data_IF_512383670948
#
_entry.id   IF_512383670948
#
_cell.length_a   1.000
_cell.length_b   1.000
_cell.length_c   1.000
_cell.angle_alpha   90.00
_cell.angle_beta   90.00
_cell.angle_gamma   90.00
#
_symmetry.space_group_name_H-M   'P 1'
#
loop_
_entity.id
_entity.type
_entity.pdbx_description
1 polymer ?
#
# COMPACT_ATOMS: atom_id res chain seq x y z
N UNK A 1 -13.01 0.21 -53.17
CA UNK A 1 -12.80 -1.32 -52.58
C UNK A 1 -12.09 -0.97 -51.64
N UNK A 2 -12.43 -1.57 -49.98
CA UNK A 2 -11.98 -1.68 -48.93
C UNK A 2 -11.48 -0.80 -48.16
N UNK A 3 -12.43 0.27 -47.35
CA UNK A 3 -12.13 0.50 -46.08
C UNK A 3 -11.87 -0.71 -45.09
N UNK A 4 -11.13 -0.43 -44.23
CA UNK A 4 -11.02 -1.68 -42.89
C UNK A 4 -11.05 -0.72 -41.89
N UNK A 5 -12.47 -0.68 -41.61
CA UNK A 5 -12.76 -0.25 -40.58
C UNK A 5 -11.87 -1.32 -39.49
N UNK A 6 -11.52 -0.62 -38.63
CA UNK A 6 -10.73 -1.90 -37.21
C UNK A 6 -11.53 -0.65 -35.98
N UNK A 7 -13.33 -1.53 -35.58
CA UNK A 7 -13.67 -0.96 -34.87
C UNK A 7 -14.05 -2.69 -34.25
N UNK A 8 -12.62 -2.55 -33.24
CA UNK A 8 -12.64 -3.39 -32.30
C UNK A 8 -11.78 -2.94 -31.02
N UNK A 9 -12.79 -2.15 -29.89
CA UNK A 9 -12.34 -1.75 -28.82
C UNK A 9 -11.86 -3.05 -27.73
N UNK A 10 -10.69 -3.21 -27.81
CA UNK A 10 -10.35 -4.06 -26.93
C UNK A 10 -10.17 -3.70 -25.95
N UNK A 11 -11.28 -3.43 -25.18
CA UNK A 11 -11.14 -2.99 -23.81
C UNK A 11 -10.17 -3.69 -22.55
N UNK A 12 -9.08 -3.59 -23.26
CA UNK A 12 -7.60 -4.06 -22.27
C UNK A 12 -7.77 -3.72 -20.92
N UNK A 13 -8.31 -4.29 -20.06
CA UNK A 13 -8.61 -3.57 -18.62
C UNK A 13 -7.10 -4.11 -17.60
N UNK A 14 -6.64 -2.60 -18.01
CA UNK A 14 -5.03 -2.52 -17.76
C UNK A 14 -5.28 -2.29 -16.28
N UNK A 15 -4.95 -3.37 -15.54
CA UNK A 15 -4.61 -2.89 -13.79
C UNK A 15 -3.43 -1.91 -13.84
N UNK A 16 -3.56 -1.12 -13.14
CA UNK A 16 -3.34 0.02 -12.47
C UNK A 16 -2.68 -0.25 -11.34
N UNK A 17 -1.27 -0.71 -11.10
CA UNK A 17 -0.50 -0.75 -9.88
C UNK A 17 0.00 0.45 -9.43
N UNK A 18 0.53 0.54 -7.73
CA UNK A 18 1.08 1.66 -7.18
C UNK A 18 2.79 1.16 -7.27
N UNK A 19 3.29 2.31 -7.13
CA UNK A 19 4.67 2.04 -7.58
C UNK A 19 5.08 1.04 -5.99
N UNK A 20 4.70 1.85 -5.19
CA UNK A 20 5.13 0.99 -4.22
C UNK A 20 4.75 -0.20 -4.20
N UNK A 21 3.67 -0.69 -4.71
CA UNK A 21 3.41 -1.56 -4.89
C UNK A 21 4.10 -3.24 -5.90
N UNK A 22 4.29 -2.16 -6.75
CA UNK A 22 5.29 -3.02 -7.60
C UNK A 22 6.96 -3.15 -7.09
N UNK A 23 7.63 -2.19 -6.11
CA UNK A 23 8.67 -2.57 -5.46
C UNK A 23 8.62 -3.38 -4.82
N UNK A 24 7.73 -4.18 -3.78
CA UNK A 24 7.36 -4.39 -2.83
C UNK A 24 7.22 -6.01 -3.42
N UNK A 25 7.02 -6.51 -4.69
CA UNK A 25 6.64 -7.33 -5.61
C UNK A 25 8.47 -7.55 -5.89
N UNK A 26 8.83 -6.84 -6.18
CA UNK A 26 10.36 -6.92 -6.74
C UNK A 26 11.34 -7.46 -5.67
N UNK A 27 10.93 -6.73 -4.58
CA UNK A 27 11.56 -7.25 -3.16
C UNK A 27 11.27 -8.37 -2.78
N UNK A 28 10.19 -9.10 -2.92
CA UNK A 28 9.70 -10.29 -2.30
C UNK A 28 10.47 -11.23 -3.34
N UNK A 29 10.45 -11.17 -4.21
CA UNK A 29 10.89 -12.26 -5.62
C UNK A 29 12.23 -12.38 -5.19
N UNK A 30 13.03 -11.09 -5.06
CA UNK A 30 14.32 -11.36 -5.03
C UNK A 30 15.20 -11.76 -3.64
N UNK A 31 14.50 -11.11 -3.00
CA UNK A 31 15.14 -11.31 -1.22
C UNK A 31 14.22 -12.30 -0.63
N UNK A 32 13.33 -12.67 -0.75
CA UNK A 32 12.00 -13.26 0.74
C UNK A 32 11.14 -14.79 -0.79
N UNK A 33 12.04 -15.23 -1.69
CA UNK A 33 11.63 -16.33 -2.15
C UNK A 33 11.23 -17.21 -1.68
N UNK A 34 12.25 -18.05 -0.82
CA UNK A 34 11.90 -19.37 0.26
C UNK A 34 10.69 -18.68 1.22
N UNK A 35 10.21 -17.56 1.43
CA UNK A 35 9.06 -17.44 2.35
C UNK A 35 7.97 -17.42 1.30
N UNK A 36 7.89 -17.03 0.22
CA UNK A 36 6.81 -17.24 -1.09
C UNK A 36 6.66 -19.21 -0.71
N UNK A 37 7.70 -19.64 -1.29
CA UNK A 37 7.57 -21.40 -1.28
C UNK A 37 6.92 -21.73 0.22
N UNK A 38 7.30 -21.32 1.13
CA UNK A 38 6.66 -21.84 2.15
C UNK A 38 4.99 -21.29 2.82
N UNK A 39 4.80 -19.92 2.20
CA UNK A 39 3.76 -19.88 2.10
C UNK A 39 2.37 -20.54 0.79
N UNK A 40 2.70 -21.31 -0.16
CA UNK A 40 2.37 -21.94 -1.13
C UNK A 40 2.34 -23.46 -0.31
N UNK A 41 3.29 -23.97 -0.06
CA UNK A 41 3.33 -25.46 0.04
C UNK A 41 2.48 -25.21 1.55
N UNK A 42 2.18 -24.30 2.12
CA UNK A 42 1.33 -24.18 3.52
C UNK A 42 -0.14 -24.62 2.75
N UNK A 43 -0.52 -23.44 1.94
CA UNK A 43 -1.26 -23.75 0.91
C UNK A 43 -2.07 -24.88 0.32
N UNK A 44 -1.45 -25.87 -0.01
CA UNK A 44 -1.01 -27.08 -0.58
C UNK A 44 -1.72 -28.11 0.27
N UNK A 45 -1.00 -28.16 0.82
CA UNK A 45 -1.41 -28.70 2.37
C UNK A 45 -2.74 -28.95 2.97
N UNK A 46 -3.12 -27.39 3.01
CA UNK A 46 -4.34 -26.58 3.38
C UNK A 46 -5.83 -26.99 2.88
N UNK A 47 -5.61 -27.23 1.67
CA UNK A 47 -6.78 -27.73 0.97
C UNK A 47 -6.81 -27.16 -0.84
N UNK A 48 -5.71 -26.65 -1.00
CA UNK A 48 -5.37 -26.13 -2.23
C UNK A 48 -5.23 -27.24 -3.20
N UNK A 49 -4.07 -28.20 -3.21
CA UNK A 49 -4.26 -28.99 -4.14
C UNK A 49 -5.36 -30.06 -4.45
N UNK A 50 -6.12 -30.42 -3.24
CA UNK A 50 -7.68 -30.68 -3.75
C UNK A 50 -8.83 -30.13 -4.38
N UNK A 51 -8.54 -28.62 -4.46
CA UNK A 51 -9.37 -27.49 -5.41
C UNK A 51 -8.83 -27.73 -6.67
N UNK A 52 -7.39 -27.87 -6.76
CA UNK A 52 -7.09 -27.79 -8.18
C UNK A 52 -7.48 -28.96 -8.73
N UNK A 53 -7.61 -30.09 -8.38
CA UNK A 53 -7.89 -31.54 -9.23
C UNK A 53 -9.15 -31.36 -9.14
N UNK A 54 -9.89 -30.56 -8.71
CA UNK A 54 -11.16 -30.60 -8.74
C UNK A 54 -11.80 -29.84 -9.93
N UNK A 55 -10.81 -28.76 -9.93
CA UNK A 55 -11.06 -28.13 -11.32
C UNK A 55 -10.62 -28.40 -12.54
N UNK A 56 -9.78 -29.57 -12.65
CA UNK A 56 -9.54 -30.01 -13.94
C UNK A 56 -10.62 -30.78 -14.40
N UNK A 57 -10.77 -31.73 -13.54
CA UNK A 57 -12.76 -31.81 -13.74
C UNK A 57 -13.53 -31.56 -14.22
N UNK A 58 -13.69 -30.14 -14.08
CA UNK A 58 -14.54 -29.53 -14.56
C UNK A 58 -14.88 -28.18 -15.50
N UNK A 59 -13.75 -28.57 -16.63
CA UNK A 59 -13.20 -27.54 -17.40
C UNK A 59 -14.23 -26.82 -18.64
N UNK A 60 -15.67 -27.24 -18.41
CA UNK A 60 -16.86 -26.67 -19.44
C UNK A 60 -16.98 -25.18 -19.37
N UNK A 61 -16.48 -24.54 -18.46
CA UNK A 61 -16.85 -23.01 -18.17
C UNK A 61 -15.94 -22.25 -18.24
N UNK A 62 -15.75 -21.60 -19.69
CA UNK A 62 -14.03 -21.11 -19.64
C UNK A 62 -14.47 -19.65 -19.00
N UNK A 63 -15.56 -18.86 -19.78
CA UNK A 63 -15.86 -17.89 -19.46
C UNK A 63 -15.59 -17.22 -17.77
N UNK A 64 -16.74 -17.94 -16.80
CA UNK A 64 -16.39 -17.79 -15.69
C UNK A 64 -15.57 -18.06 -14.83
N UNK A 65 -14.03 -18.45 -15.41
CA UNK A 65 -13.00 -19.20 -14.66
C UNK A 65 -12.20 -17.51 -15.05
N UNK A 66 -12.02 -16.75 -16.03
CA UNK A 66 -11.51 -15.84 -16.41
C UNK A 66 -11.94 -14.48 -16.11
N UNK A 67 -13.23 -14.49 -15.31
CA UNK A 67 -13.93 -13.30 -14.43
C UNK A 67 -13.66 -13.78 -12.88
N UNK A 68 -13.34 -14.87 -12.90
CA UNK A 68 -12.99 -15.51 -11.31
C UNK A 68 -11.55 -15.23 -10.96
N UNK A 69 -10.72 -15.27 -12.00
CA UNK A 69 -9.32 -15.35 -11.83
C UNK A 69 -8.98 -13.38 -11.90
N UNK A 70 -9.45 -12.72 -12.50
CA UNK A 70 -10.15 -10.95 -12.49
C UNK A 70 -10.16 -10.58 -11.36
N UNK A 71 -11.36 -10.88 -10.50
CA UNK A 71 -11.58 -11.13 -9.35
C UNK A 71 -10.25 -11.39 -8.55
N UNK A 72 -9.83 -12.42 -8.17
CA UNK A 72 -8.78 -12.85 -7.48
C UNK A 72 -7.77 -12.32 -7.13
N UNK A 73 -7.10 -11.83 -8.76
CA UNK A 73 -6.08 -10.91 -8.49
C UNK A 73 -6.19 -9.13 -8.08
N UNK A 74 -7.60 -8.63 -8.30
CA UNK A 74 -7.88 -7.74 -7.97
C UNK A 74 -7.77 -7.59 -6.38
N UNK A 75 -8.85 -8.71 -5.61
CA UNK A 75 -8.49 -9.09 -4.32
C UNK A 75 -7.02 -9.33 -3.58
N UNK A 76 -6.03 -10.11 -4.23
CA UNK A 76 -4.69 -10.06 -3.80
C UNK A 76 -4.22 -8.97 -3.97
N UNK A 77 -3.79 -8.36 -4.47
CA UNK A 77 -3.76 -7.03 -4.95
C UNK A 77 -4.12 -5.83 -3.90
N UNK A 78 -5.04 -5.73 -3.99
CA UNK A 78 -6.26 -5.27 -2.91
C UNK A 78 -5.43 -5.44 -1.28
N UNK A 79 -5.46 -6.09 -0.87
CA UNK A 79 -5.00 -6.94 0.23
C UNK A 79 -3.74 -6.84 0.47
N UNK A 80 -2.64 -6.87 -0.31
CA UNK A 80 -1.36 -6.78 -0.52
C UNK A 80 -0.90 -5.19 0.57
N UNK A 81 -1.53 -4.37 -1.05
CA UNK A 81 -1.91 -3.11 -0.42
C UNK A 81 -2.48 -2.58 0.79
N UNK A 82 -3.07 -3.29 1.10
CA UNK A 82 -3.59 -2.69 2.66
C UNK A 82 -2.39 -2.99 3.63
N UNK A 83 -1.81 -4.38 3.55
CA UNK A 83 -1.16 -5.13 4.36
C UNK A 83 0.20 -3.78 4.46
N UNK A 84 0.97 -3.85 3.07
CA UNK A 84 2.31 -2.88 3.07
C UNK A 84 1.82 -1.22 3.50
N UNK A 85 0.30 -0.58 3.19
CA UNK A 85 -0.36 0.55 3.73
C UNK A 85 -0.10 0.41 5.60
N UNK A 86 -0.40 -0.91 6.43
CA UNK A 86 -0.86 -0.94 7.67
C UNK A 86 0.97 -1.21 8.03
N UNK A 87 1.68 -1.84 7.26
CA UNK A 87 2.81 -2.21 7.94
C UNK A 87 3.96 -0.64 7.66
N UNK A 88 3.47 0.24 6.68
CA UNK A 88 3.90 1.42 7.23
C UNK A 88 3.52 2.26 7.79
N UNK A 89 2.29 2.34 8.21
CA UNK A 89 1.87 3.31 9.10
C UNK A 89 1.89 2.88 10.68
N UNK A 90 2.05 1.55 10.88
CA UNK A 90 2.60 0.84 12.37
C UNK A 90 3.88 1.38 13.12
N UNK A 91 4.97 2.16 11.97
CA UNK A 91 6.63 2.01 12.64
C UNK A 91 5.84 3.42 12.55
N UNK A 92 4.87 4.39 11.82
CA UNK A 92 4.99 6.01 12.66
C UNK A 92 4.13 5.96 13.62
N UNK A 93 3.06 5.34 13.92
CA UNK A 93 2.59 5.09 15.25
C UNK A 93 3.12 4.87 16.47
N UNK A 94 4.22 3.57 16.33
CA UNK A 94 4.99 3.19 17.44
C UNK A 94 5.93 4.70 17.60
N UNK A 95 6.59 5.00 16.54
CA UNK A 95 7.38 6.13 16.44
C UNK A 95 6.87 7.47 17.52
N UNK A 96 5.15 7.72 17.26
CA UNK A 96 4.66 8.64 17.81
C UNK A 96 4.66 8.29 18.74
N UNK A 97 4.04 7.21 19.60
CA UNK A 97 3.66 6.74 20.88
C UNK A 97 5.35 6.74 21.91
N UNK A 98 6.31 6.38 21.02
CA UNK A 98 7.62 6.51 22.24
C UNK A 98 7.96 7.82 22.10
N UNK A 99 7.52 8.80 21.40
CA UNK A 99 7.84 10.45 21.78
C UNK A 99 6.56 11.01 22.42
N UNK A 100 5.59 10.07 22.58
CA UNK A 100 4.84 11.10 23.49
C UNK A 100 3.70 12.24 22.70
N UNK A 101 3.66 11.89 21.24
CA UNK A 101 3.34 12.44 19.78
C UNK A 101 1.81 12.53 19.84
N UNK A 102 1.00 11.08 20.34
CA UNK A 102 -0.33 10.82 19.41
C UNK A 102 -1.12 11.48 19.98
N UNK A 103 -1.02 12.57 21.30
CA UNK A 103 -2.09 13.59 21.81
C UNK A 103 -1.88 14.98 21.02
N UNK A 104 -0.73 14.97 20.10
CA UNK A 104 -0.33 16.31 19.50
C UNK A 104 -0.54 16.10 17.66
N UNK A 105 -0.65 14.64 17.48
CA UNK A 105 -0.99 14.18 16.20
C UNK A 105 -2.81 14.29 16.12
N UNK A 106 -3.38 14.16 17.17
CA UNK A 106 -4.59 13.57 17.33
C UNK A 106 -5.47 14.97 16.93
N UNK A 107 -4.87 16.34 17.31
CA UNK A 107 -4.77 17.72 17.42
C UNK A 107 -4.46 18.60 15.66
N UNK A 108 -3.71 17.40 15.18
CA UNK A 108 -3.36 17.81 13.55
C UNK A 108 -4.77 17.65 12.99
N UNK A 109 -5.12 18.73 12.27
CA UNK A 109 -6.63 18.90 11.29
C UNK A 109 -5.75 17.90 10.13
N UNK A 110 -6.37 16.79 9.71
CA UNK A 110 -6.00 15.80 8.75
C UNK A 110 -6.70 16.40 7.17
N UNK A 111 -7.33 17.28 7.43
CA UNK A 111 -7.80 18.34 6.02
C UNK A 111 -7.47 19.36 5.78
N UNK A 112 -6.43 19.40 6.42
CA UNK A 112 -5.14 20.95 6.34
C UNK A 112 -3.89 20.19 6.32
N UNK A 113 -3.50 19.17 6.60
CA UNK A 113 -2.02 18.57 6.58
C UNK A 113 -2.41 17.43 5.89
N UNK A 114 -1.70 17.25 4.94
CA UNK A 114 -1.74 15.76 4.12
C UNK A 114 -1.22 14.08 5.37
N UNK A 115 -1.62 13.26 5.40
CA UNK A 115 -1.17 11.93 5.98
C UNK A 115 0.28 11.70 5.66
N UNK A 116 0.81 11.97 4.48
CA UNK A 116 2.36 11.46 4.40
C UNK A 116 3.29 12.75 4.44
N UNK A 117 2.74 14.27 4.22
CA UNK A 117 3.57 14.87 5.33
C UNK A 117 3.53 14.41 6.44
N UNK A 118 2.56 14.47 7.64
CA UNK A 118 3.04 14.00 8.82
C UNK A 118 3.63 13.18 8.97
N UNK A 119 3.40 11.91 8.24
CA UNK A 119 4.16 10.71 8.76
C UNK A 119 5.80 10.76 8.13
N UNK A 120 5.79 11.62 7.26
CA UNK A 120 7.24 12.35 7.27
C UNK A 120 7.71 12.92 8.26
N UNK A 121 6.97 13.88 8.52
CA UNK A 121 7.33 14.88 9.82
C UNK A 121 7.92 13.86 11.24
N UNK A 122 6.92 12.90 11.55
CA UNK A 122 7.47 11.94 12.65
C UNK A 122 8.26 11.46 12.48
N UNK A 123 8.65 10.46 11.29
CA UNK A 123 9.90 9.91 11.28
C UNK A 123 10.78 10.68 11.25
N UNK A 124 11.24 12.02 11.13
CA UNK A 124 12.20 13.25 10.98
C UNK A 124 12.47 13.62 12.84
N UNK A 125 11.41 13.75 13.03
CA UNK A 125 11.25 14.27 14.71
C UNK A 125 11.58 13.18 15.10
N UNK A 126 11.55 11.49 15.17
CA UNK A 126 12.13 10.62 16.40
C UNK A 126 13.76 10.08 15.62
N UNK A 127 13.70 11.07 14.48
CA UNK A 127 15.35 10.98 14.41
C UNK A 127 16.19 11.76 14.77
N UNK A 128 15.88 12.97 14.70
CA UNK A 128 16.42 14.42 15.55
C UNK A 128 16.46 14.14 17.00
N UNK A 129 15.29 13.70 17.58
CA UNK A 129 15.29 13.08 19.25
C UNK A 129 16.08 12.27 19.81
N UNK A 130 16.56 11.36 18.86
CA UNK A 130 17.52 10.43 19.17
C UNK A 130 19.02 11.29 19.22
N UNK A 131 19.18 12.34 18.32
CA UNK A 131 20.23 13.23 18.31
C UNK A 131 20.38 14.22 19.29
N UNK A 132 19.02 14.87 20.01
CA UNK A 132 18.98 15.55 20.84
C UNK A 132 17.87 15.38 21.62
N UNK A 133 18.41 14.06 22.56
CA UNK A 133 17.07 13.82 23.91
C UNK A 133 16.53 14.80 24.25
N UNK A 134 16.94 16.05 24.75
CA UNK A 134 16.61 17.31 25.21
C UNK A 134 15.78 18.29 24.91
N UNK A 135 15.58 17.97 23.92
CA UNK A 135 14.78 18.83 22.65
C UNK A 135 12.90 18.80 23.28
N UNK A 136 12.28 19.49 22.87
CA UNK A 136 10.82 19.37 22.74
C UNK A 136 10.47 18.81 21.98
N UNK A 137 9.76 17.33 21.77
CA UNK A 137 9.03 16.76 20.71
C UNK A 137 7.95 17.24 19.99
N UNK A 138 6.83 17.80 20.68
CA UNK A 138 5.83 18.89 19.90
C UNK A 138 6.49 19.34 19.56
N UNK A 139 7.43 20.68 19.91
CA UNK A 139 8.08 22.08 19.39
C UNK A 139 8.57 21.19 17.75
N UNK A 140 9.31 20.33 17.60
CA UNK A 140 10.50 19.63 16.91
C UNK A 140 9.33 18.81 15.43
N UNK A 141 8.36 18.71 16.23
CA UNK A 141 7.61 18.05 15.34
C UNK A 141 6.52 18.64 14.32
N UNK A 142 6.11 19.88 15.15
CA UNK A 142 5.34 21.22 14.34
C UNK A 142 6.47 22.05 13.37
N UNK A 143 7.91 22.20 13.91
CA UNK A 143 8.86 22.27 12.74
C UNK A 143 9.53 21.64 11.78
N UNK A 144 9.07 20.80 11.63
CA UNK A 144 9.18 19.61 10.63
C UNK A 144 7.85 19.76 9.35
N UNK A 145 6.93 19.41 10.30
CA UNK A 145 5.57 19.70 9.59
C UNK A 145 5.48 21.04 9.09
N UNK A 146 5.79 21.80 9.78
CA UNK A 146 5.77 23.28 8.49
C UNK A 146 6.78 23.21 7.56
N UNK A 147 8.39 22.44 7.66
CA UNK A 147 9.34 22.38 6.50
C UNK A 147 8.78 21.74 5.57
N UNK A 148 7.85 20.54 5.71
CA UNK A 148 7.04 19.55 4.66
C UNK A 148 6.26 19.85 4.18
N UNK A 149 5.28 20.56 4.82
CA UNK A 149 3.91 21.41 4.12
C UNK A 149 4.09 22.48 3.21
N UNK A 150 3.03 21.90 1.84
CA UNK A 150 2.74 22.59 0.68
C UNK A 150 1.44 22.74 0.64
N UNK A 151 0.58 23.54 1.46
CA UNK A 151 -0.90 24.28 1.43
C UNK A 151 -0.94 24.05 0.00
N UNK A 152 -2.25 23.40 -0.15
CA UNK A 152 -2.95 23.63 -1.56
C UNK A 152 -3.72 24.34 -1.60
N UNK A 153 -3.65 25.05 -3.10
CA UNK A 153 -3.95 26.49 -3.47
C UNK A 153 -5.30 26.87 -3.08
N UNK A 154 -6.18 26.04 -2.55
CA UNK A 154 -7.41 25.61 -2.41
C UNK A 154 -8.06 26.66 -1.29
N UNK A 155 -7.41 27.09 -0.41
CA UNK A 155 -7.29 28.27 0.85
C UNK A 155 -6.94 29.29 0.72
N UNK A 156 -6.26 29.69 -0.27
CA UNK A 156 -5.70 31.40 -0.14
C UNK A 156 -6.78 31.95 -1.05
N UNK A 157 -8.09 32.39 -0.57
CA UNK A 157 -8.69 33.07 -1.16
C UNK A 157 -9.13 34.33 0.15
N UNK A 158 -9.19 35.22 -0.31
CA UNK A 158 -9.27 36.48 0.47
C UNK A 158 -10.76 36.62 0.44
#
# INVERSE_FOLDING_TARGET
MNSFSNNGGDNSSQFVLSFELLALLAWLIEHDTDKLQKIVDKALVSGLKQKLHRSDELEQDNEGMADQARYNIVEFFGLLETLLSTALSKDTIKCAAEQNLLSTIDQIDSTACDIETLRGSIEKTTTKLQSQPSANPQQVLFEEILRSWKPGKKHVGH
#
